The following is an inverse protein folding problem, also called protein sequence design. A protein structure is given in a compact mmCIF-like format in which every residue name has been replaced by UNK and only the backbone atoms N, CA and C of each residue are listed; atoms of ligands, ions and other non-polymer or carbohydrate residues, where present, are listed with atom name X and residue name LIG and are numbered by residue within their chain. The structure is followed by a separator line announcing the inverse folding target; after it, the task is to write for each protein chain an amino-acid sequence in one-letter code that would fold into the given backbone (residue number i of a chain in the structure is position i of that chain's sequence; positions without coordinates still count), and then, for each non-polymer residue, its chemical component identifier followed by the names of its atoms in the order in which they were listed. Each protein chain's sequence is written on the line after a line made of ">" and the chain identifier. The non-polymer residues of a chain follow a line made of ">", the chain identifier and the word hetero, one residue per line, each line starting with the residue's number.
data_IF_507631751425
#
_entry.id   IF_507631751425
#
_cell.length_a   1.000
_cell.length_b   1.000
_cell.length_c   1.000
_cell.angle_alpha   90.00
_cell.angle_beta   90.00
_cell.angle_gamma   90.00
#
_symmetry.space_group_name_H-M   'P 1'
#
loop_
_entity.id
_entity.type
_entity.pdbx_description
1 polymer ?
#
# COMPACT_ATOMS: atom_id res chain seq x y z
N UNK A 1 -49.27 -13.49 -46.67
CA UNK A 1 -49.87 -13.11 -46.64
C UNK A 1 -50.31 -13.13 -45.08
N UNK A 2 -50.72 -11.58 -44.17
CA UNK A 2 -51.52 -10.98 -44.51
C UNK A 2 -52.96 -11.51 -44.38
N UNK A 3 -54.03 -11.37 -43.16
CA UNK A 3 -53.50 -10.70 -42.33
C UNK A 3 -54.81 -10.42 -41.11
N UNK A 4 -54.56 -9.90 -39.81
CA UNK A 4 -55.68 -9.11 -38.71
C UNK A 4 -57.24 -10.52 -38.92
N UNK A 5 -57.75 -9.58 -37.31
CA UNK A 5 -58.30 -9.02 -36.79
C UNK A 5 -59.23 -9.65 -36.07
N UNK A 6 -59.64 -9.88 -34.72
CA UNK A 6 -59.99 -8.71 -33.70
C UNK A 6 -60.68 -9.62 -32.25
N UNK A 7 -60.03 -9.34 -30.97
CA UNK A 7 -60.62 -8.60 -29.99
C UNK A 7 -62.09 -8.71 -29.55
N UNK A 8 -62.91 -9.10 -28.64
CA UNK A 8 -62.78 -8.22 -26.89
C UNK A 8 -62.69 -9.38 -25.65
N UNK A 9 -62.01 -9.31 -24.67
CA UNK A 9 -62.14 -8.76 -23.12
C UNK A 9 -63.69 -8.70 -22.36
N UNK A 10 -63.38 -9.65 -21.46
CA UNK A 10 -63.27 -8.66 -20.33
C UNK A 10 -62.92 -9.46 -18.67
N UNK A 11 -62.35 -9.35 -18.07
CA UNK A 11 -62.52 -9.03 -16.52
C UNK A 11 -61.95 -9.44 -15.55
N UNK A 12 -61.18 -9.47 -14.36
CA UNK A 12 -61.10 -10.48 -13.59
C UNK A 12 -59.81 -10.26 -12.49
N UNK A 13 -60.20 -9.11 -11.55
CA UNK A 13 -59.43 -8.92 -9.98
C UNK A 13 -57.87 -8.67 -9.78
N UNK A 14 -56.93 -7.90 -9.43
CA UNK A 14 -56.68 -7.41 -8.16
C UNK A 14 -56.21 -8.63 -7.54
N UNK A 15 -54.48 -7.93 -7.69
CA UNK A 15 -53.58 -7.68 -6.67
C UNK A 15 -52.89 -9.08 -5.74
N UNK A 16 -51.57 -9.74 -6.07
CA UNK A 16 -50.40 -9.75 -4.59
C UNK A 16 -49.52 -9.56 -5.02
N UNK A 17 -48.71 -8.16 -4.55
CA UNK A 17 -47.44 -8.67 -4.33
C UNK A 17 -46.28 -8.79 -5.05
N UNK A 18 -45.54 -7.37 -5.29
CA UNK A 18 -43.91 -7.22 -5.15
C UNK A 18 -43.40 -7.94 -6.34
N UNK A 19 -43.23 -7.38 -7.87
CA UNK A 19 -42.70 -6.57 -8.76
C UNK A 19 -40.93 -7.05 -7.92
N UNK A 20 -40.28 -8.58 -8.29
CA UNK A 20 -39.08 -8.88 -8.66
C UNK A 20 -38.23 -7.72 -9.09
N UNK A 21 -37.72 -6.65 -8.45
CA UNK A 21 -36.37 -5.58 -8.98
C UNK A 21 -35.37 -6.80 -9.09
N UNK A 22 -34.34 -6.89 -10.17
CA UNK A 22 -33.24 -7.31 -9.78
C UNK A 22 -32.31 -6.10 -8.87
N UNK A 23 -32.12 -6.75 -8.14
CA UNK A 23 -31.17 -6.22 -6.95
C UNK A 23 -29.56 -6.09 -7.68
N UNK A 24 -29.32 -5.30 -7.97
CA UNK A 24 -27.85 -4.98 -8.14
C UNK A 24 -27.02 -5.69 -7.15
N UNK A 25 -26.40 -6.20 -8.17
CA UNK A 25 -24.96 -7.35 -7.21
C UNK A 25 -24.54 -6.19 -5.92
N UNK A 26 -25.04 -6.05 -5.28
CA UNK A 26 -23.84 -5.20 -4.19
C UNK A 26 -22.77 -6.28 -3.88
N UNK A 27 -21.96 -5.98 -4.27
CA UNK A 27 -20.35 -6.22 -4.28
C UNK A 27 -20.17 -6.99 -2.83
N UNK A 28 -19.82 -8.32 -3.12
CA UNK A 28 -19.33 -9.46 -2.46
C UNK A 28 -17.92 -8.83 -1.80
N UNK A 29 -18.53 -7.85 -0.44
CA UNK A 29 -17.28 -7.54 1.04
C UNK A 29 -17.20 -8.86 1.59
N UNK A 30 -15.10 -9.49 1.14
CA UNK A 30 -15.09 -9.91 2.03
C UNK A 30 -14.93 -9.76 3.53
N UNK A 31 -15.23 -10.19 3.80
CA UNK A 31 -14.63 -10.12 5.43
C UNK A 31 -13.78 -9.28 5.67
N UNK A 32 -13.75 -8.72 7.27
CA UNK A 32 -12.40 -7.79 7.13
C UNK A 32 -11.11 -8.84 8.21
N UNK A 33 -10.24 -8.48 7.28
CA UNK A 33 -9.25 -9.13 7.47
C UNK A 33 -8.89 -9.07 8.96
N UNK A 34 -8.64 -9.71 9.24
CA UNK A 34 -8.23 -10.22 11.20
C UNK A 34 -6.60 -10.41 10.68
N UNK A 35 -6.03 -9.71 10.26
CA UNK A 35 -4.54 -9.58 10.97
C UNK A 35 -4.75 -9.29 12.53
N UNK A 36 -3.62 -10.00 13.48
CA UNK A 36 -3.28 -9.84 14.45
C UNK A 36 -2.77 -8.70 14.97
N UNK A 37 -3.65 -7.61 15.68
CA UNK A 37 -3.36 -6.24 15.68
C UNK A 37 -3.48 -5.10 14.62
N UNK A 38 -3.68 -5.26 13.64
CA UNK A 38 -4.22 -4.13 12.60
C UNK A 38 -5.46 -4.12 11.57
N UNK A 39 -5.87 -2.72 11.63
CA UNK A 39 -6.46 -2.48 11.25
C UNK A 39 -6.49 -2.13 9.65
N UNK A 40 -7.32 -2.97 8.74
CA UNK A 40 -7.31 -2.69 7.31
C UNK A 40 -8.81 -1.83 6.96
N UNK A 41 -8.73 -0.80 5.85
CA UNK A 41 -9.22 -0.29 5.25
C UNK A 41 -9.45 0.16 4.00
N UNK A 42 -10.14 -0.15 3.32
CA UNK A 42 -10.60 -0.08 2.23
C UNK A 42 -11.24 1.42 1.32
N UNK A 43 -10.51 1.68 0.26
CA UNK A 43 -11.11 3.27 -0.40
C UNK A 43 -11.13 3.03 -2.28
N UNK A 44 -11.47 3.88 -2.74
CA UNK A 44 -11.73 3.87 -4.31
C UNK A 44 -10.12 4.95 -4.32
N UNK A 45 -9.94 5.78 -3.41
CA UNK A 45 -8.81 6.41 -3.61
C UNK A 45 -7.61 6.45 -2.61
N UNK A 46 -6.14 6.39 -2.49
CA UNK A 46 -5.30 6.39 -1.72
C UNK A 46 -5.27 7.70 -0.73
N UNK A 47 -5.81 7.30 0.59
CA UNK A 47 -5.94 8.09 1.82
C UNK A 47 -4.77 9.18 1.94
N UNK A 48 -4.34 9.86 1.93
CA UNK A 48 -3.47 10.75 2.31
C UNK A 48 -3.28 10.95 3.67
N UNK A 49 -2.62 10.32 4.44
CA UNK A 49 -2.63 10.82 6.22
C UNK A 49 -2.15 12.10 6.57
N UNK A 50 -1.31 13.14 5.88
CA UNK A 50 -0.79 14.31 5.80
C UNK A 50 -0.63 15.02 4.74
N UNK A 51 -1.68 15.59 4.09
CA UNK A 51 -1.51 16.35 2.99
C UNK A 51 -0.84 17.42 2.69
N UNK A 52 0.02 17.93 3.95
CA UNK A 52 0.97 18.98 4.18
C UNK A 52 2.76 18.44 3.99
N UNK A 53 2.74 17.02 4.03
CA UNK A 53 3.92 16.47 4.15
C UNK A 53 3.97 16.73 2.58
N UNK A 54 5.58 16.15 2.36
CA UNK A 54 5.84 16.35 1.12
C UNK A 54 5.76 15.08 0.82
N UNK A 55 6.30 14.50 -0.81
CA UNK A 55 5.93 12.96 -1.39
C UNK A 55 7.64 13.08 -2.05
N UNK A 56 7.82 11.82 -1.82
CA UNK A 56 8.96 11.41 -2.60
C UNK A 56 8.81 11.23 -4.07
N UNK A 57 9.65 11.98 -4.98
CA UNK A 57 9.95 11.58 -6.53
C UNK A 57 10.86 11.12 -7.05
N UNK A 58 12.02 9.76 -6.04
CA UNK A 58 13.08 10.14 -6.67
C UNK A 58 12.92 8.26 -7.51
N UNK A 59 14.42 8.55 -8.08
CA UNK A 59 14.43 7.30 -9.25
C UNK A 59 14.28 6.37 -8.16
N UNK A 60 13.92 4.60 -8.91
CA UNK A 60 13.67 3.71 -8.61
C UNK A 60 12.77 3.75 -7.03
N UNK A 61 12.12 4.41 -7.13
CA UNK A 61 11.18 4.99 -5.56
C UNK A 61 10.07 3.26 -5.56
N UNK A 62 10.33 2.98 -4.77
CA UNK A 62 9.70 1.47 -3.95
C UNK A 62 8.47 2.21 -3.03
N UNK A 63 8.89 3.03 -2.39
CA UNK A 63 8.08 3.83 -1.40
C UNK A 63 8.59 4.74 -0.34
N UNK A 64 7.89 5.92 0.45
CA UNK A 64 8.79 6.15 1.10
C UNK A 64 7.77 6.36 2.73
N UNK A 65 8.90 6.81 3.77
CA UNK A 65 7.93 7.08 5.08
C UNK A 65 7.82 8.01 5.72
N UNK A 66 6.81 8.51 5.78
CA UNK A 66 6.53 10.10 6.79
C UNK A 66 6.14 9.42 8.05
N UNK A 67 6.86 10.92 9.09
CA UNK A 67 6.43 10.91 10.56
C UNK A 67 5.91 11.85 10.84
N UNK A 68 5.38 11.59 11.78
CA UNK A 68 4.73 12.96 12.54
C UNK A 68 6.01 14.30 13.23
N UNK A 69 7.12 13.99 13.40
CA UNK A 69 7.94 14.28 14.34
C UNK A 69 8.49 15.44 13.28
N UNK A 70 8.70 15.86 11.83
CA UNK A 70 8.96 16.79 10.90
C UNK A 70 8.95 16.41 9.60
N UNK A 71 9.29 17.20 8.82
CA UNK A 71 8.93 16.91 7.39
C UNK A 71 10.11 16.07 6.38
N UNK A 72 10.58 15.42 7.14
CA UNK A 72 11.83 14.84 6.29
C UNK A 72 11.22 12.83 5.71
N UNK A 73 11.40 12.64 4.91
CA UNK A 73 11.22 11.09 4.45
C UNK A 73 11.97 10.68 4.69
N UNK A 74 11.97 9.49 4.95
CA UNK A 74 12.74 7.56 4.76
C UNK A 74 12.29 7.27 3.63
N UNK A 75 12.82 7.56 2.18
CA UNK A 75 12.91 6.75 0.93
C UNK A 75 13.32 5.62 0.82
N UNK A 76 13.06 4.41 0.15
CA UNK A 76 12.91 3.31 -0.29
C UNK A 76 12.88 3.35 -1.18
N UNK A 77 14.41 2.87 -2.26
CA UNK A 77 14.57 3.12 -4.00
C UNK A 77 14.92 1.94 -4.21
N UNK A 78 14.40 0.76 -5.34
CA UNK A 78 14.99 0.11 -6.00
C UNK A 78 16.36 0.25 -6.47
N UNK A 79 17.74 -0.43 -6.62
CA UNK A 79 18.89 -0.14 -7.15
C UNK A 79 18.60 -1.15 -8.47
N UNK A 80 18.81 -0.39 -10.00
CA UNK A 80 19.06 -0.91 -11.38
C UNK A 80 20.03 -1.34 -11.12
N UNK A 81 20.68 -2.11 -12.12
CA UNK A 81 21.71 -2.28 -13.04
C UNK A 81 21.73 -1.41 -14.07
N UNK A 82 22.65 -1.63 -15.19
CA UNK A 82 22.17 -0.76 -16.54
C UNK A 82 21.69 -2.05 -17.76
N UNK A 83 21.50 -2.92 -17.23
CA UNK A 83 20.31 -4.07 -17.83
C UNK A 83 18.82 -3.75 -17.55
N UNK A 84 18.46 -3.14 -16.51
CA UNK A 84 17.47 -2.63 -16.04
C UNK A 84 17.01 -3.57 -15.18
N UNK A 85 18.03 -4.36 -15.14
CA UNK A 85 17.52 -5.72 -13.41
C UNK A 85 17.87 -5.14 -12.48
N UNK A 86 17.27 -5.74 -11.34
CA UNK A 86 17.54 -5.30 -9.63
C UNK A 86 18.93 -6.02 -9.42
N UNK A 87 19.87 -4.96 -8.51
CA UNK A 87 20.83 -5.51 -8.21
C UNK A 87 20.92 -6.38 -7.46
N UNK A 88 21.54 -7.53 -7.42
CA UNK A 88 21.85 -9.18 -6.88
C UNK A 88 22.43 -8.50 -5.15
N UNK A 89 23.48 -7.58 -5.49
CA UNK A 89 24.05 -7.30 -4.08
C UNK A 89 23.45 -6.55 -3.42
N UNK A 90 22.92 -5.29 -3.44
CA UNK A 90 22.01 -4.57 -2.86
C UNK A 90 20.77 -4.39 -3.98
N UNK A 91 19.74 -4.70 -3.79
CA UNK A 91 18.31 -4.28 -4.62
C UNK A 91 17.75 -3.46 -4.12
N UNK A 92 18.17 -3.00 -2.63
CA UNK A 92 17.34 -1.78 -2.38
C UNK A 92 17.97 -1.25 -1.22
N UNK A 93 17.88 -0.30 -2.04
CA UNK A 93 18.42 1.42 -1.01
C UNK A 93 17.63 2.07 -0.35
N UNK A 94 17.77 2.46 1.13
CA UNK A 94 17.30 2.78 1.84
C UNK A 94 17.99 4.69 2.61
N UNK A 95 17.13 5.69 2.41
CA UNK A 95 18.12 7.32 2.30
C UNK A 95 16.79 8.40 3.30
N UNK A 96 17.58 9.44 3.64
CA UNK A 96 16.78 10.20 4.23
C UNK A 96 16.62 11.11 2.71
N UNK A 97 15.46 11.71 3.02
CA UNK A 97 15.40 12.85 2.26
C UNK A 97 15.08 14.50 2.75
N UNK A 98 15.93 15.64 3.15
CA UNK A 98 15.45 16.31 4.04
C UNK A 98 14.43 17.66 3.58
N UNK A 99 13.19 17.53 4.01
CA UNK A 99 12.67 18.88 3.18
C UNK A 99 12.75 19.99 4.24
N UNK A 100 12.81 19.51 5.76
CA UNK A 100 12.86 20.59 6.54
C UNK A 100 14.59 21.64 5.75
N UNK A 101 15.10 20.73 5.03
CA UNK A 101 16.33 22.03 4.45
C UNK A 101 16.04 22.38 3.22
N UNK A 102 16.37 21.49 1.91
CA UNK A 102 16.30 21.81 0.71
C UNK A 102 15.92 20.50 -0.32
N UNK A 103 15.18 19.64 0.44
CA UNK A 103 15.13 18.43 0.37
C UNK A 103 16.48 17.87 0.02
N UNK A 104 17.33 17.70 0.33
CA UNK A 104 18.55 16.77 0.04
C UNK A 104 18.76 15.44 0.37
N UNK A 105 19.31 14.92 0.23
CA UNK A 105 19.60 13.34 -0.34
C UNK A 105 20.58 13.30 0.58
N UNK A 106 20.52 12.22 1.57
CA UNK A 106 21.22 12.27 3.00
C UNK A 106 21.42 10.23 3.15
N UNK A 107 22.33 9.61 3.38
CA UNK A 107 22.50 8.58 3.45
C UNK A 107 22.06 8.43 5.19
N UNK A 108 21.57 7.41 5.06
CA UNK A 108 20.90 6.92 6.35
C UNK A 108 22.61 6.62 7.27
N UNK A 109 23.11 7.39 8.46
CA UNK A 109 24.20 6.89 9.50
C UNK A 109 24.63 5.37 9.89
N UNK A 110 24.96 4.93 10.08
CA UNK A 110 25.34 3.42 10.51
C UNK A 110 24.56 2.86 11.40
N UNK A 111 24.38 3.64 12.55
CA UNK A 111 23.20 3.09 13.81
C UNK A 111 21.53 2.99 12.78
N UNK A 112 21.04 4.23 12.39
CA UNK A 112 20.33 4.45 11.45
C UNK A 112 19.58 2.94 10.92
N UNK A 113 20.75 2.88 9.95
CA UNK A 113 20.60 1.83 9.06
C UNK A 113 20.92 -0.17 9.39
N UNK A 114 20.83 0.22 11.31
CA UNK A 114 21.10 -1.03 11.57
C UNK A 114 20.08 -1.84 12.31
N UNK A 115 19.79 -0.56 13.01
CA UNK A 115 18.68 -0.43 14.27
C UNK A 115 17.28 -0.05 13.67
N UNK A 116 17.05 1.10 12.71
CA UNK A 116 15.66 1.68 12.57
C UNK A 116 15.50 1.32 11.47
N UNK A 117 16.37 1.78 10.45
CA UNK A 117 15.63 2.12 8.75
C UNK A 117 16.43 1.21 7.60
N UNK A 118 17.00 0.35 7.59
CA UNK A 118 18.22 -0.41 6.93
C UNK A 118 17.33 -1.56 6.75
N UNK A 119 17.40 -1.86 5.25
CA UNK A 119 16.63 -2.94 4.80
C UNK A 119 18.03 -4.41 4.45
N UNK A 120 17.24 -5.27 5.28
CA UNK A 120 17.96 -6.51 4.93
C UNK A 120 17.51 -7.13 3.44
N UNK A 121 18.18 -7.77 2.49
CA UNK A 121 17.26 -8.00 1.24
C UNK A 121 18.00 -10.05 1.45
N UNK A 122 16.85 -10.71 0.29
CA UNK A 122 17.50 -11.97 0.07
C UNK A 122 16.85 -12.08 -0.73
N UNK A 123 17.49 -12.81 -2.18
CA UNK A 123 17.12 -13.47 -3.05
C UNK A 123 16.03 -14.40 -3.10
N UNK A 124 15.27 -13.99 -4.28
CA UNK A 124 14.06 -14.98 -4.38
C UNK A 124 14.11 -15.73 -6.03
N UNK A 125 13.04 -16.49 -6.20
CA UNK A 125 13.21 -16.88 -7.79
C UNK A 125 12.57 -15.91 -8.27
N UNK A 126 12.94 -15.97 -9.87
CA UNK A 126 12.42 -15.45 -11.13
C UNK A 126 13.43 -13.72 -10.66
N UNK A 127 14.64 -13.62 -10.15
CA UNK A 127 14.65 -12.03 -10.23
C UNK A 127 14.36 -11.37 -8.91
N UNK A 128 13.75 -12.05 -7.76
CA UNK A 128 12.57 -11.30 -7.09
C UNK A 128 13.54 -10.80 -5.69
N UNK A 129 13.41 -10.29 -4.95
CA UNK A 129 14.09 -9.85 -3.72
C UNK A 129 13.49 -9.93 -2.29
N UNK A 130 12.87 -10.73 -1.45
CA UNK A 130 12.30 -10.18 -0.24
C UNK A 130 13.06 -9.08 0.90
N UNK A 131 12.46 -8.46 1.03
CA UNK A 131 13.05 -6.91 1.83
C UNK A 131 12.47 -7.04 2.99
N UNK A 132 13.30 -7.05 3.94
CA UNK A 132 12.35 -6.12 5.95
C UNK A 132 13.26 -5.14 5.95
N UNK A 133 12.37 -4.32 6.49
CA UNK A 133 13.12 -3.41 7.48
C UNK A 133 13.55 -3.64 8.94
N UNK A 134 14.78 -3.16 9.01
CA UNK A 134 15.28 -3.08 10.36
C UNK A 134 14.20 -2.93 12.00
N UNK A 135 14.07 -1.91 11.75
CA UNK A 135 12.84 -1.51 12.77
C UNK A 135 11.47 -2.39 12.45
N UNK A 136 11.40 -3.07 11.64
CA UNK A 136 9.82 -3.64 11.13
C UNK A 136 9.84 -5.37 10.75
N UNK A 137 10.93 -6.19 11.44
CA UNK A 137 11.70 -7.62 11.16
C UNK A 137 10.12 -8.30 10.74
N UNK A 138 8.74 -8.06 10.91
CA UNK A 138 7.80 -8.97 10.85
C UNK A 138 7.80 -9.31 9.84
N UNK A 139 7.39 -8.40 9.25
CA UNK A 139 7.10 -8.25 7.18
C UNK A 139 7.85 -8.24 6.96
N UNK A 140 7.67 -9.64 5.59
CA UNK A 140 9.06 -9.06 4.65
C UNK A 140 7.92 -8.91 3.05
N UNK A 141 8.75 -7.47 2.59
CA UNK A 141 7.93 -7.32 1.29
C UNK A 141 9.02 -8.34 0.33
N UNK A 142 8.17 -8.21 -1.25
CA UNK A 142 8.69 -8.89 -2.12
C UNK A 142 8.94 -8.02 -3.08
N UNK A 143 9.75 -7.52 -3.36
CA UNK A 143 10.73 -6.66 -4.52
C UNK A 143 10.76 -7.10 -5.62
N UNK A 144 10.13 -6.21 -7.08
CA UNK A 144 9.56 -6.81 -8.00
C UNK A 144 9.88 -5.81 -8.91
N UNK A 145 10.14 -6.22 -10.42
CA UNK A 145 9.39 -5.19 -11.87
C UNK A 145 8.59 -5.55 -12.06
N UNK A 146 7.77 -4.48 -12.40
CA UNK A 146 6.43 -4.61 -13.17
C UNK A 146 6.47 -5.26 -14.75
N UNK A 147 5.49 -5.40 -15.63
CA UNK A 147 5.36 -5.23 -17.29
C UNK A 147 6.29 -4.32 -18.02
N UNK A 148 6.33 -3.22 -17.29
CA UNK A 148 7.23 -2.14 -18.15
C UNK A 148 8.76 -1.77 -17.50
N UNK A 149 9.07 -2.70 -16.45
CA UNK A 149 10.30 -2.46 -15.83
C UNK A 149 10.53 -1.59 -14.51
N UNK A 150 9.30 -1.41 -14.46
CA UNK A 150 9.47 -0.10 -13.01
C UNK A 150 9.00 -1.16 -12.00
N UNK A 151 9.70 -0.61 -11.07
CA UNK A 151 10.30 -0.68 -9.26
C UNK A 151 9.21 -1.11 -8.66
N UNK A 152 8.51 -1.85 -7.75
CA UNK A 152 7.52 -2.03 -7.02
C UNK A 152 7.88 -2.97 -5.74
N UNK A 153 7.36 -2.24 -4.38
CA UNK A 153 7.50 -2.75 -3.47
C UNK A 153 5.57 -3.57 -2.77
N UNK A 154 5.51 -4.88 -2.88
CA UNK A 154 4.53 -6.06 -2.21
C UNK A 154 4.52 -6.21 -1.28
N UNK A 155 3.50 -6.08 -0.63
CA UNK A 155 3.30 -6.27 1.05
C UNK A 155 2.40 -7.35 1.16
N UNK A 156 2.33 -8.66 1.74
CA UNK A 156 1.06 -9.57 2.01
C UNK A 156 0.60 -8.97 3.07
N UNK A 157 -1.00 -8.37 3.24
CA UNK A 157 -2.17 -8.02 3.79
C UNK A 157 -3.31 -8.59 3.96
N UNK A 158 -2.78 -9.69 4.68
CA UNK A 158 -4.13 -10.99 4.71
C UNK A 158 -3.89 -11.55 3.05
N UNK A 159 -5.17 -11.68 2.78
CA UNK A 159 -5.16 -12.57 1.43
C UNK A 159 -4.81 -11.64 0.26
N UNK A 160 -4.47 -9.82 0.23
CA UNK A 160 -4.08 -9.09 -0.69
C UNK A 160 -2.83 -9.33 -1.03
N UNK A 161 -2.26 -9.27 -1.91
CA UNK A 161 -1.02 -8.50 -2.46
C UNK A 161 -1.15 -6.75 -2.70
N UNK A 162 -0.53 -5.96 -1.57
CA UNK A 162 -0.20 -4.74 -2.05
C UNK A 162 0.71 -4.07 -2.44
N UNK A 163 0.44 -3.17 -3.70
CA UNK A 163 1.98 -2.38 -3.58
C UNK A 163 2.22 -1.40 -3.02
N UNK A 164 2.47 -0.89 -2.20
CA UNK A 164 2.77 0.22 -1.43
C UNK A 164 3.66 1.59 -2.08
N UNK A 165 2.51 2.22 -1.75
CA UNK A 165 3.26 3.80 -1.83
C UNK A 165 3.86 4.05 -0.67
N UNK A 166 3.72 4.55 0.68
CA UNK A 166 3.81 5.11 1.08
C UNK A 166 3.65 4.48 3.05
N UNK A 167 4.29 4.72 3.58
CA UNK A 167 3.70 4.80 5.22
C UNK A 167 3.44 6.04 6.22
N UNK A 168 3.07 6.25 7.11
CA UNK A 168 2.97 7.41 7.91
C UNK A 168 3.16 6.85 9.46
N UNK A 169 3.94 7.10 9.93
CA UNK A 169 4.83 6.98 11.43
C UNK A 169 4.22 7.99 12.39
N UNK A 170 3.50 7.57 13.14
CA UNK A 170 2.64 8.82 14.21
C UNK A 170 3.96 8.23 15.44
N UNK A 171 4.76 9.61 15.66
CA UNK A 171 5.99 9.12 16.60
C UNK A 171 5.60 10.79 17.56
N UNK A 172 6.20 10.66 19.07
CA UNK A 172 6.07 11.51 19.87
C UNK A 172 7.90 11.41 20.16
N UNK A 173 8.45 12.53 20.16
CA UNK A 173 9.96 12.81 20.41
C UNK A 173 9.87 13.30 21.93
N UNK A 174 8.82 13.55 22.37
CA UNK A 174 8.85 14.33 23.95
C UNK A 174 9.73 13.43 25.04
N UNK A 175 10.56 12.73 24.79
CA UNK A 175 11.93 11.88 25.59
C UNK A 175 12.93 11.90 25.09
N UNK A 176 13.76 10.78 25.94
CA UNK A 176 15.42 10.91 25.09
C UNK A 176 15.21 9.56 24.04
N UNK A 177 13.84 8.54 24.15
CA UNK A 177 13.95 7.38 22.66
C UNK A 177 12.34 8.23 21.97
N UNK A 178 12.56 7.98 21.00
CA UNK A 178 11.07 8.39 20.67
C UNK A 178 10.18 7.41 20.55
N UNK A 179 9.20 7.50 20.58
CA UNK A 179 7.88 6.32 20.72
C UNK A 179 7.20 6.44 19.46
N UNK A 180 6.67 5.12 18.83
CA UNK A 180 5.87 5.08 17.61
C UNK A 180 5.05 4.79 18.25
N UNK A 181 3.62 4.72 17.93
CA UNK A 181 2.84 4.89 18.03
C UNK A 181 1.80 3.89 17.20
N UNK A 182 1.48 4.47 16.46
CA UNK A 182 1.26 3.44 14.65
C UNK A 182 2.12 3.57 13.60
N UNK A 183 2.13 3.04 12.99
CA UNK A 183 2.26 2.84 11.38
C UNK A 183 0.99 2.87 10.77
N UNK A 184 0.85 3.57 9.63
CA UNK A 184 -0.10 3.40 8.52
C UNK A 184 0.62 3.09 7.04
N UNK A 185 0.80 1.84 6.60
CA UNK A 185 0.68 1.62 5.12
C UNK A 185 -0.15 2.03 4.35
N UNK A 186 0.42 2.65 2.99
CA UNK A 186 -0.90 2.73 2.13
C UNK A 186 -0.38 2.22 1.09
N UNK A 187 -1.24 1.87 0.22
CA UNK A 187 -0.58 1.26 -1.32
C UNK A 187 -2.27 0.98 -2.02
N UNK A 188 -1.77 -0.06 -2.85
CA UNK A 188 -2.78 -0.34 -3.54
C UNK A 188 -2.85 -1.77 -4.02
N UNK A 189 -4.18 -2.56 -4.08
CA UNK A 189 -4.15 -3.68 -4.36
C UNK A 189 -3.99 -4.32 -5.33
N UNK A 190 -2.96 -5.01 -5.91
CA UNK A 190 -2.34 -5.48 -7.17
C UNK A 190 -3.90 -6.56 -7.98
N UNK A 191 -4.81 -6.51 -7.52
CA UNK A 191 -5.60 -7.96 -8.06
C UNK A 191 -6.73 -6.62 -8.40
N UNK A 192 -7.02 -5.77 -7.45
CA UNK A 192 -8.76 -5.23 -7.38
C UNK A 192 -7.93 -3.23 -7.80
N UNK A 193 -7.12 -2.92 -7.56
CA UNK A 193 -6.84 -1.79 -7.77
C UNK A 193 -7.37 -0.77 -6.99
N UNK A 194 -8.09 -1.36 -5.93
CA UNK A 194 -8.20 -0.64 -4.74
C UNK A 194 -7.27 -0.07 -3.98
N UNK A 195 -7.14 1.11 -3.46
CA UNK A 195 -6.25 1.64 -2.20
C UNK A 195 -6.70 0.85 -0.93
N UNK A 196 -5.87 0.79 -0.04
CA UNK A 196 -5.83 0.43 0.96
C UNK A 196 -5.22 1.22 2.23
N UNK A 197 -5.19 0.72 3.49
CA UNK A 197 -4.66 1.61 4.26
C UNK A 197 -4.67 0.32 5.28
N UNK A 198 -3.39 -0.31 6.18
CA UNK A 198 -3.53 -1.08 6.74
C UNK A 198 -2.61 -0.08 8.19
N UNK A 199 -3.52 0.16 8.91
CA UNK A 199 -2.93 0.50 10.53
C UNK A 199 -2.39 -0.72 11.41
N UNK A 200 -0.85 -0.40 11.91
CA UNK A 200 -0.32 -1.51 12.62
C UNK A 200 -0.36 -0.78 14.14
N UNK A 201 -0.97 -1.07 15.06
CA UNK A 201 -0.14 -0.30 16.40
C UNK A 201 0.80 -1.03 16.90
N UNK A 202 1.78 0.10 17.68
CA UNK A 202 2.97 -0.43 18.24
C UNK A 202 3.19 0.11 19.07
N UNK A 203 2.33 -0.50 20.34
CA UNK A 203 2.15 0.09 22.00
C UNK A 203 3.31 -0.71 22.16
N UNK A 204 4.64 0.06 22.29
CA UNK A 204 6.06 0.07 22.48
C UNK A 204 6.26 1.23 23.31
#
# INVERSE_FOLDING_TARGET
>A
MVTRRSLFLTAGALAYGMASRPGLAQGQRLPPIVARGSEVTVSRTLIVARPDLPVATDPGLLFYVQHSINKSLIVYAARLRPDGKLDPNQPVEAFWRRFDEQGQRRALNFFERIFAFGVSTRALPDGRYGARIAGYRAREAIIDLDERGKPRALLPVGSRMVRVVYAYASADDAGFIPKIHYVDVHGFDIATGEAIRERIRLDM
#
